data_IF_732535262306
#
_entry.id   IF_732535262306
#
_cell.length_a   1.000
_cell.length_b   1.000
_cell.length_c   1.000
_cell.angle_alpha   90.00
_cell.angle_beta   90.00
_cell.angle_gamma   90.00
#
_symmetry.space_group_name_H-M   'P 1'
#
loop_
_entity.id
_entity.type
_entity.pdbx_description
1 polymer ?
#
# COMPACT_ATOMS: atom_id res chain seq x y z
N UNK A 1 -0.75 15.11 1.24
CA UNK A 1 -1.03 15.18 2.85
C UNK A 1 0.01 15.50 3.77
N UNK A 2 -0.43 16.18 4.90
CA UNK A 2 0.73 16.37 5.70
C UNK A 2 0.18 15.94 6.98
N UNK A 3 0.84 15.33 7.85
CA UNK A 3 0.46 14.30 8.98
C UNK A 3 1.23 15.83 10.12
N UNK A 4 -0.42 15.90 11.04
CA UNK A 4 -0.26 16.63 12.01
C UNK A 4 0.23 15.92 13.19
N UNK A 5 1.86 15.75 12.84
CA UNK A 5 3.13 15.50 13.93
C UNK A 5 2.85 16.06 15.19
N UNK A 6 2.66 17.64 14.80
CA UNK A 6 2.67 18.65 16.08
C UNK A 6 1.60 18.21 17.17
N UNK A 7 0.64 17.68 16.49
CA UNK A 7 -0.25 17.67 17.11
C UNK A 7 -0.64 16.08 17.66
N UNK A 8 0.70 15.25 17.41
CA UNK A 8 0.58 13.58 17.83
C UNK A 8 -0.03 13.43 19.41
N UNK A 9 0.17 14.12 20.10
CA UNK A 9 0.60 13.56 21.82
C UNK A 9 -0.84 14.33 22.57
N UNK A 10 -1.55 15.41 21.47
CA UNK A 10 -2.59 15.55 22.12
C UNK A 10 -3.69 15.10 21.40
N UNK A 11 -3.67 14.76 20.40
CA UNK A 11 -4.55 13.08 19.37
C UNK A 11 -4.50 11.92 20.48
N UNK A 12 -3.37 11.43 20.99
CA UNK A 12 -2.99 10.40 21.93
C UNK A 12 -3.90 10.52 23.17
N UNK A 13 -3.54 11.92 23.80
CA UNK A 13 -4.27 12.16 24.91
C UNK A 13 -5.85 12.04 24.74
N UNK A 14 -6.13 12.82 23.77
CA UNK A 14 -7.78 12.52 23.83
C UNK A 14 -8.60 11.14 23.42
N UNK A 15 -7.54 10.42 22.70
CA UNK A 15 -7.30 8.37 22.73
C UNK A 15 -7.62 8.02 23.96
N UNK A 16 -6.79 8.30 25.12
CA UNK A 16 -6.50 7.95 26.18
C UNK A 16 -7.94 8.49 27.27
N UNK A 17 -8.21 9.89 26.90
CA UNK A 17 -9.42 10.10 28.02
C UNK A 17 -10.75 9.16 27.56
N UNK A 18 -10.77 9.40 26.22
CA UNK A 18 -12.25 8.51 25.41
C UNK A 18 -11.96 7.33 25.81
N UNK A 19 -11.29 6.36 26.15
CA UNK A 19 -10.41 5.26 26.73
C UNK A 19 -10.83 5.00 27.96
N UNK A 20 -10.54 5.83 28.98
CA UNK A 20 -10.53 5.82 30.12
C UNK A 20 -11.99 6.19 30.87
N UNK A 21 -12.82 6.36 30.15
CA UNK A 21 -14.23 7.21 30.46
C UNK A 21 -15.42 5.70 29.69
N UNK A 22 -14.87 4.92 29.17
CA UNK A 22 -15.63 3.62 28.07
C UNK A 22 -15.53 2.80 28.81
N UNK A 23 -14.46 2.79 29.35
CA UNK A 23 -13.60 1.55 30.34
C UNK A 23 -14.10 1.51 32.24
N UNK A 24 -14.36 2.97 32.36
CA UNK A 24 -14.66 3.42 33.63
C UNK A 24 -15.90 2.44 34.56
N UNK A 25 -17.44 1.84 33.65
CA UNK A 25 -18.16 1.12 34.14
C UNK A 25 -17.38 -0.50 34.61
N UNK A 26 -16.65 -0.75 33.93
CA UNK A 26 -15.86 -2.00 34.19
C UNK A 26 -14.93 -2.44 35.47
N UNK A 27 -14.56 -1.22 35.67
CA UNK A 27 -13.39 -1.30 36.63
C UNK A 27 -12.21 -1.73 36.18
N UNK A 28 -11.63 -0.97 35.23
CA UNK A 28 -10.69 -1.67 34.23
C UNK A 28 -9.38 -1.04 34.82
N UNK A 29 -7.93 -1.70 34.88
CA UNK A 29 -7.34 -1.27 35.33
C UNK A 29 -6.69 -0.08 34.86
N UNK A 30 -5.29 0.89 35.28
CA UNK A 30 -4.55 1.46 35.08
C UNK A 30 -4.12 1.24 33.12
N UNK A 31 -4.49 2.06 31.91
CA UNK A 31 -4.13 1.67 30.49
C UNK A 31 -2.54 1.99 30.13
N UNK A 32 -2.43 1.23 30.05
CA UNK A 32 -0.90 1.56 29.67
C UNK A 32 -0.74 1.93 27.97
N UNK A 33 0.03 2.40 27.57
CA UNK A 33 0.00 3.52 26.46
C UNK A 33 1.32 2.70 25.71
N UNK A 34 1.24 2.96 24.67
CA UNK A 34 2.40 2.26 23.47
C UNK A 34 1.99 3.41 22.16
N UNK A 35 2.83 4.17 22.13
CA UNK A 35 2.81 5.09 21.43
C UNK A 35 3.26 4.30 19.70
N UNK A 36 3.27 5.09 19.12
CA UNK A 36 3.60 4.47 17.30
C UNK A 36 4.45 5.91 17.13
N UNK A 37 5.63 5.36 16.02
CA UNK A 37 6.27 6.46 15.23
C UNK A 37 5.15 7.43 14.51
N UNK A 38 5.76 8.85 14.42
CA UNK A 38 4.77 9.65 13.88
C UNK A 38 4.82 9.82 12.43
N UNK A 39 5.04 9.15 11.73
CA UNK A 39 5.52 8.83 10.56
C UNK A 39 6.31 7.49 9.98
N UNK A 40 5.74 7.11 8.78
CA UNK A 40 5.87 5.47 8.22
C UNK A 40 5.71 4.45 9.01
N UNK A 41 4.99 4.54 9.75
CA UNK A 41 3.69 3.40 11.02
C UNK A 41 3.02 2.36 9.94
N UNK A 42 2.46 3.09 8.58
CA UNK A 42 1.58 1.77 7.90
C UNK A 42 2.21 1.10 7.12
N UNK A 43 2.03 0.26 7.15
CA UNK A 43 2.85 -1.29 6.40
C UNK A 43 2.06 -1.75 5.25
N UNK A 44 1.20 -0.86 4.93
CA UNK A 44 -0.26 -1.49 3.96
C UNK A 44 -0.99 -0.24 3.38
N UNK A 45 -0.51 -0.07 2.09
CA UNK A 45 -1.12 1.41 1.26
C UNK A 45 -2.03 0.75 -0.08
N UNK A 46 -3.09 1.35 -0.08
CA UNK A 46 -3.61 1.05 -1.19
C UNK A 46 -3.91 2.47 -1.88
N UNK A 47 -3.91 2.18 -3.50
CA UNK A 47 -4.20 2.92 -4.48
C UNK A 47 -4.52 3.25 -5.13
N UNK A 48 -5.75 4.06 -6.03
CA UNK A 48 -6.16 3.73 -7.05
C UNK A 48 -5.81 4.23 -8.29
N UNK A 49 -5.55 3.40 -9.33
CA UNK A 49 -4.34 4.15 -10.79
C UNK A 49 -5.63 5.46 -11.09
N UNK A 50 -5.66 6.42 -11.95
CA UNK A 50 -5.93 7.30 -12.59
C UNK A 50 -5.26 7.77 -14.09
N UNK A 51 -5.42 7.50 -14.81
CA UNK A 51 -5.16 7.23 -16.46
C UNK A 51 -5.47 8.38 -17.06
N UNK A 52 -4.56 9.61 -17.34
CA UNK A 52 -4.58 10.45 -18.25
C UNK A 52 -4.22 10.65 -19.28
N UNK A 53 -4.47 10.28 -20.33
CA UNK A 53 -4.17 10.67 -21.62
C UNK A 53 -3.04 9.19 -21.90
N UNK A 54 -1.71 9.49 -21.76
CA UNK A 54 -0.66 8.35 -21.93
C UNK A 54 0.42 8.74 -20.66
N UNK A 55 -0.30 8.98 -20.03
CA UNK A 55 0.34 9.18 -18.35
C UNK A 55 -0.87 8.16 -17.17
N UNK A 56 -0.40 7.80 -16.22
CA UNK A 56 -1.19 7.31 -15.03
C UNK A 56 -0.03 7.20 -13.53
N UNK A 57 -0.88 7.62 -12.71
CA UNK A 57 -0.91 8.04 -11.60
C UNK A 57 -1.46 7.43 -10.35
N UNK A 58 -0.46 7.32 -8.72
CA UNK A 58 -1.71 6.90 -7.63
C UNK A 58 -3.05 8.24 -7.42
N UNK A 59 -3.74 8.01 -6.79
CA UNK A 59 -4.86 8.88 -6.43
C UNK A 59 -5.41 8.37 -5.34
N UNK A 60 -6.02 8.97 -4.25
CA UNK A 60 -6.80 8.91 -3.07
C UNK A 60 -7.95 9.67 -2.94
N UNK A 61 -8.94 9.33 -2.60
CA UNK A 61 -10.16 10.14 -1.92
C UNK A 61 -10.18 11.19 -0.87
N UNK A 62 -10.51 12.37 -0.69
CA UNK A 62 -10.59 13.20 0.79
C UNK A 62 -11.97 12.40 1.09
N UNK A 63 -11.93 12.10 2.17
CA UNK A 63 -12.62 11.70 3.12
C UNK A 63 -14.11 12.70 3.42
N UNK A 64 -13.57 13.92 3.24
CA UNK A 64 -15.12 14.84 3.41
C UNK A 64 -15.14 15.84 2.48
N UNK A 65 -14.95 15.41 1.22
CA UNK A 65 -15.57 15.98 -0.31
C UNK A 65 -15.47 14.87 -1.57
N UNK A 66 -14.86 14.16 -0.91
CA UNK A 66 -15.02 13.09 -2.08
C UNK A 66 -13.87 12.91 -3.14
N UNK A 67 -13.41 14.13 -3.36
CA UNK A 67 -12.46 14.45 -4.26
C UNK A 67 -11.25 13.62 -4.27
N UNK A 68 -10.83 13.13 -5.93
CA UNK A 68 -10.11 12.94 -6.04
C UNK A 68 -8.60 13.71 -5.76
N UNK A 69 -7.57 12.98 -5.45
CA UNK A 69 -6.05 14.36 -5.29
C UNK A 69 -5.00 12.96 -5.75
N UNK A 70 -4.06 13.53 -6.53
CA UNK A 70 -2.77 12.26 -6.72
C UNK A 70 -1.90 12.74 -5.58
N UNK A 71 -1.30 11.77 -5.74
CA UNK A 71 -0.09 11.00 -4.81
C UNK A 71 0.65 10.90 -5.40
N UNK A 72 1.72 11.61 -4.69
CA UNK A 72 2.94 10.80 -5.24
C UNK A 72 4.29 10.40 -4.46
N UNK A 73 3.74 10.93 -3.44
CA UNK A 73 4.55 10.47 -1.50
C UNK A 73 3.07 10.13 -0.72
N UNK A 74 3.53 9.24 -0.13
CA UNK A 74 2.93 8.93 1.06
C UNK A 74 3.00 8.50 2.91
N UNK A 75 3.68 9.56 3.24
CA UNK A 75 4.74 9.78 4.05
C UNK A 75 3.77 8.91 5.77
N UNK A 76 3.05 8.15 5.44
CA UNK A 76 2.04 7.52 6.30
C UNK A 76 2.63 6.16 6.15
N UNK A 77 3.08 6.00 5.09
CA UNK A 77 3.33 4.72 4.44
C UNK A 77 4.69 4.47 4.77
N UNK A 78 5.33 3.64 4.82
CA UNK A 78 6.74 2.50 4.96
C UNK A 78 7.39 3.28 4.39
N UNK A 79 9.18 3.49 4.32
CA UNK A 79 9.54 3.89 3.05
C UNK A 79 9.83 2.90 2.30
N UNK A 80 9.86 2.00 2.33
CA UNK A 80 10.26 0.83 1.30
C UNK A 80 8.69 1.04 0.41
N UNK A 81 7.64 1.45 1.23
CA UNK A 81 6.24 1.48 0.18
C UNK A 81 6.56 3.11 -0.91
N UNK A 82 7.03 3.82 -0.03
CA UNK A 82 7.90 5.39 -0.83
C UNK A 82 8.46 5.11 -2.02
N UNK A 83 9.25 4.20 -1.61
CA UNK A 83 10.50 3.84 -2.71
C UNK A 83 9.80 2.92 -4.10
N UNK A 84 9.33 2.07 -3.46
CA UNK A 84 8.54 1.09 -4.48
C UNK A 84 7.48 1.81 -5.24
N UNK A 85 6.71 2.84 -4.78
CA UNK A 85 5.91 4.21 -5.56
C UNK A 85 6.45 4.38 -6.98
N UNK A 86 7.44 5.18 -6.24
CA UNK A 86 8.57 6.21 -7.09
C UNK A 86 8.92 5.28 -8.64
N UNK A 87 9.67 3.80 -8.02
CA UNK A 87 10.39 2.85 -8.90
C UNK A 87 9.47 2.36 -9.85
N UNK A 88 8.20 1.44 -9.09
CA UNK A 88 7.41 1.09 -9.94
C UNK A 88 6.48 1.59 -11.31
N UNK A 89 5.86 3.11 -11.21
CA UNK A 89 5.11 3.72 -12.26
C UNK A 89 6.07 3.53 -13.21
N UNK A 90 7.39 4.44 -13.39
CA UNK A 90 8.44 4.00 -14.63
C UNK A 90 8.33 3.10 -15.27
N UNK A 91 8.41 1.56 -14.66
CA UNK A 91 8.98 0.19 -15.21
C UNK A 91 7.30 -0.29 -15.62
N UNK A 92 6.42 -0.06 -15.14
CA UNK A 92 5.26 -0.35 -15.61
C UNK A 92 4.51 0.45 -17.45
N UNK A 93 5.15 1.76 -17.12
CA UNK A 93 5.31 2.20 -18.54
C UNK A 93 5.71 1.65 -19.51
N UNK A 94 6.78 1.10 -18.97
CA UNK A 94 7.39 0.51 -20.65
C UNK A 94 6.80 -0.48 -21.25
N UNK A 95 6.05 -1.51 -20.74
CA UNK A 95 4.84 -2.27 -21.04
C UNK A 95 3.72 -2.02 -21.11
N UNK A 96 2.96 -1.97 -22.16
CA UNK A 96 1.17 -1.56 -22.31
C UNK A 96 0.75 -2.57 -21.49
N UNK A 97 1.05 -4.05 -21.58
CA UNK A 97 0.20 -5.17 -21.31
C UNK A 97 0.70 -4.78 -19.54
N UNK A 98 0.90 -4.13 -18.97
CA UNK A 98 1.50 -3.80 -17.44
C UNK A 98 0.48 -2.79 -16.98
N UNK A 99 0.36 -1.44 -17.78
CA UNK A 99 -0.71 -0.67 -17.20
C UNK A 99 -2.10 -0.56 -17.93
N UNK A 100 -2.19 -1.29 -18.75
CA UNK A 100 -3.51 -1.10 -19.59
C UNK A 100 -4.42 -1.89 -18.38
N UNK A 101 -5.72 -1.05 -18.77
CA UNK A 101 -6.80 -1.37 -17.90
C UNK A 101 -6.88 -1.99 -16.05
N UNK A 102 -5.42 -0.84 -15.84
CA UNK A 102 -4.53 -1.17 -14.42
C UNK A 102 -5.81 -0.19 -13.56
N UNK A 103 -6.25 -0.90 -12.58
CA UNK A 103 -7.25 0.60 -11.76
C UNK A 103 -6.55 0.58 -10.19
N UNK A 104 -5.62 -0.06 -9.81
CA UNK A 104 -5.08 -0.54 -8.53
C UNK A 104 -4.23 -0.88 -8.00
N UNK A 105 -3.18 -0.56 -7.06
CA UNK A 105 -2.23 -0.83 -6.81
C UNK A 105 -2.56 -1.37 -5.18
N UNK A 106 -2.14 -2.21 -4.70
CA UNK A 106 -2.17 -2.29 -3.28
C UNK A 106 -0.45 -2.76 -3.01
N UNK A 107 0.11 -2.31 -1.90
CA UNK A 107 1.21 -2.63 -1.20
C UNK A 107 1.14 -3.06 0.00
N UNK A 108 1.61 -3.88 0.66
CA UNK A 108 2.24 -4.48 1.66
C UNK A 108 3.66 -4.94 2.15
N UNK A 109 4.12 -3.72 3.03
CA UNK A 109 5.46 -4.18 2.98
C UNK A 109 5.79 -4.97 4.59
N UNK A 110 6.71 -5.67 5.08
CA UNK A 110 7.02 -5.94 6.26
C UNK A 110 8.33 -5.20 7.28
N UNK A 111 8.61 -5.54 8.16
CA UNK A 111 9.55 -4.84 9.09
C UNK A 111 10.94 -5.53 8.59
N UNK A 112 10.61 -6.66 7.92
CA UNK A 112 12.18 -7.52 7.22
C UNK A 112 12.50 -7.04 5.98
N UNK A 113 11.85 -5.82 5.82
CA UNK A 113 11.57 -5.32 4.25
C UNK A 113 11.33 -5.86 3.20
N UNK A 114 10.78 -7.25 3.66
CA UNK A 114 9.95 -7.30 2.08
C UNK A 114 8.60 -6.87 1.67
N UNK A 115 8.27 -6.72 0.10
CA UNK A 115 7.21 -5.99 -0.15
C UNK A 115 6.48 -7.03 -1.04
N UNK A 116 5.31 -7.05 -1.30
CA UNK A 116 4.14 -7.49 -2.00
C UNK A 116 3.99 -6.70 -2.72
N UNK A 117 3.56 -6.66 -4.02
CA UNK A 117 2.84 -5.38 -4.76
C UNK A 117 1.87 -6.28 -5.38
N UNK A 118 0.50 -5.81 -5.21
CA UNK A 118 -0.53 -6.36 -5.52
C UNK A 118 -0.81 -5.37 -6.89
N UNK A 119 -1.38 -5.86 -8.50
CA UNK A 119 -1.83 -5.04 -9.46
C UNK A 119 -3.10 -5.55 -9.67
N UNK A 120 -3.86 -4.86 -9.35
CA UNK A 120 -5.38 -5.06 -9.80
C UNK A 120 -5.72 -4.41 -11.09
N UNK A 121 -6.66 -5.25 -12.21
CA UNK A 121 -7.06 -5.14 -13.11
C UNK A 121 -8.31 -5.19 -13.52
N UNK A 122 -9.01 -4.68 -14.77
CA UNK A 122 -10.37 -4.78 -15.49
C UNK A 122 -10.20 -5.83 -16.61
N UNK A 123 -9.04 -6.55 -16.66
CA UNK A 123 -8.83 -7.28 -17.75
C UNK A 123 -8.46 -8.82 -17.24
N UNK A 124 -8.49 -9.87 -18.46
CA UNK A 124 -8.18 -11.28 -18.24
C UNK A 124 -6.60 -10.99 -18.29
N UNK A 125 -5.92 -11.73 -17.17
CA UNK A 125 -4.24 -12.11 -17.03
C UNK A 125 -4.02 -12.98 -18.28
N UNK A 126 -3.21 -12.58 -19.01
CA UNK A 126 -2.51 -13.54 -20.40
C UNK A 126 -1.36 -13.84 -20.07
N UNK A 127 -0.85 -15.17 -20.50
CA UNK A 127 0.48 -15.56 -20.79
C UNK A 127 1.40 -14.47 -20.98
N UNK A 128 1.43 -13.78 -22.11
CA UNK A 128 2.41 -12.22 -21.85
C UNK A 128 2.47 -11.31 -20.73
N UNK A 129 1.14 -11.40 -19.70
CA UNK A 129 1.10 -10.43 -18.84
C UNK A 129 1.94 -10.94 -17.75
N UNK A 130 1.86 -12.46 -17.71
CA UNK A 130 2.77 -13.34 -16.49
C UNK A 130 4.47 -13.04 -16.99
N UNK A 131 4.55 -13.59 -18.64
CA UNK A 131 6.43 -13.05 -18.99
C UNK A 131 6.57 -11.64 -18.70
N UNK A 132 5.83 -10.49 -18.68
CA UNK A 132 6.13 -9.47 -18.78
C UNK A 132 6.15 -8.83 -16.76
N UNK A 133 5.47 -9.17 -16.06
CA UNK A 133 5.62 -9.63 -14.84
C UNK A 133 6.44 -10.21 -14.13
N UNK A 134 7.21 -11.39 -15.01
CA UNK A 134 8.37 -11.91 -14.36
C UNK A 134 9.60 -11.21 -14.33
N UNK A 135 9.49 -10.15 -16.10
CA UNK A 135 10.61 -9.66 -16.21
C UNK A 135 10.61 -7.96 -15.20
N UNK A 136 9.26 -7.74 -15.25
CA UNK A 136 9.26 -6.52 -14.27
C UNK A 136 9.68 -7.03 -13.01
N UNK A 137 9.54 -7.98 -12.34
CA UNK A 137 9.82 -8.67 -10.39
C UNK A 137 11.71 -8.55 -10.89
N UNK A 138 11.76 -8.94 -11.28
CA UNK A 138 13.97 -9.08 -12.17
C UNK A 138 14.36 -7.64 -11.91
N UNK A 139 13.32 -7.00 -12.98
CA UNK A 139 14.01 -5.27 -13.02
C UNK A 139 14.02 -5.05 -11.05
N UNK A 140 12.58 -4.93 -10.41
CA UNK A 140 12.83 -4.56 -9.33
C UNK A 140 14.17 -5.11 -8.31
N UNK A 141 14.31 -6.56 -8.28
CA UNK A 141 15.34 -6.93 -7.75
C UNK A 141 16.45 -6.79 -8.00
N UNK A 142 16.94 -6.62 -9.25
CA UNK A 142 18.00 -5.68 -9.39
C UNK A 142 18.20 -4.15 -8.63
N UNK A 143 17.27 -3.54 -8.53
CA UNK A 143 17.15 -2.73 -8.09
C UNK A 143 16.63 -2.80 -6.09
N UNK A 144 17.79 -3.99 -5.65
CA UNK A 144 17.64 -3.87 -4.34
C UNK A 144 16.14 -4.05 -3.59
N UNK A 145 15.25 -4.71 -4.32
CA UNK A 145 14.00 -4.95 -3.37
C UNK A 145 13.84 -6.23 -3.62
N UNK A 146 13.55 -6.92 -2.31
CA UNK A 146 12.66 -8.40 -2.20
C UNK A 146 11.39 -8.18 -2.04
N UNK A 147 11.06 -8.42 -3.26
CA UNK A 147 9.89 -7.57 -4.08
C UNK A 147 8.90 -9.11 -4.35
N UNK A 148 7.55 -9.13 -4.04
CA UNK A 148 6.31 -9.94 -5.06
C UNK A 148 5.74 -9.40 -5.70
N UNK A 149 5.59 -10.22 -6.95
CA UNK A 149 4.31 -9.30 -7.55
C UNK A 149 2.96 -10.05 -7.98
N UNK A 150 1.98 -9.88 -7.51
CA UNK A 150 0.31 -10.71 -7.57
C UNK A 150 -0.56 -9.86 -8.62
N UNK A 151 -0.59 -10.51 -9.71
CA UNK A 151 -1.78 -10.11 -10.58
C UNK A 151 -3.06 -10.40 -9.91
N UNK A 152 -4.17 -9.99 -10.12
CA UNK A 152 -5.48 -9.73 -9.76
C UNK A 152 -6.56 -9.64 -10.69
N UNK A 153 -7.37 -10.30 -11.51
CA UNK A 153 -8.45 -9.43 -12.19
C UNK A 153 -10.14 -10.47 -11.40
N UNK A 154 -10.96 -9.95 -12.18
CA UNK A 154 -12.51 -10.52 -12.01
C UNK A 154 -12.15 -11.47 -12.58
N UNK A 155 -12.47 -12.70 -11.14
CA UNK A 155 -12.49 -14.42 -12.02
C UNK A 155 -11.65 -15.17 -11.75
N UNK A 156 -10.39 -14.57 -11.72
CA UNK A 156 -9.26 -14.83 -11.68
C UNK A 156 -7.91 -14.47 -11.06
N UNK A 157 -7.42 -14.82 -10.08
CA UNK A 157 -6.19 -15.12 -9.07
C UNK A 157 -4.99 -15.52 -9.45
N UNK A 158 -4.32 -15.22 -10.29
CA UNK A 158 -3.18 -15.55 -10.99
C UNK A 158 -2.11 -14.63 -10.12
N UNK A 159 -1.99 -15.81 -9.80
CA UNK A 159 -0.77 -15.63 -8.80
C UNK A 159 0.51 -16.19 -9.05
N UNK A 160 1.25 -15.47 -9.63
CA UNK A 160 2.38 -16.22 -10.22
C UNK A 160 3.55 -16.11 -9.29
N UNK A 161 3.35 -17.65 -9.10
CA UNK A 161 4.80 -18.27 -8.25
C UNK A 161 4.05 -18.31 -7.03
N UNK A 162 3.92 -20.19 -6.44
CA UNK A 162 3.91 -20.04 -5.32
C UNK A 162 3.92 -18.92 -4.20
N UNK A 163 2.54 -19.05 -3.70
CA UNK A 163 2.08 -18.98 -2.15
C UNK A 163 2.31 -19.85 -1.19
N UNK A 164 4.09 -19.18 -0.99
CA UNK A 164 4.38 -19.90 0.70
C UNK A 164 4.08 -18.35 1.37
N UNK A 165 2.91 -18.16 1.43
CA UNK A 165 2.79 -17.19 2.85
C UNK A 165 2.31 -18.37 3.77
N UNK A 166 3.03 -19.05 4.64
CA UNK A 166 1.97 -19.89 5.59
C UNK A 166 1.88 -18.77 6.81
N UNK A 167 0.60 -18.13 7.52
CA UNK A 167 0.08 -17.48 8.00
C UNK A 167 1.32 -16.32 8.64
N UNK A 168 0.57 -14.94 7.91
CA UNK A 168 0.76 -13.73 8.35
C UNK A 168 -0.48 -13.64 9.24
N UNK A 169 -1.04 -13.99 10.35
CA UNK A 169 -1.41 -13.54 11.20
C UNK A 169 -0.32 -13.50 12.51
N UNK A 170 -0.49 -12.05 12.51
CA UNK A 170 -0.02 -11.74 13.66
C UNK A 170 -1.12 -11.44 14.75
#
# INVERSE_FOLDING_TARGET
MQLPISQYNELLQKKLEKLTALLHPFNAPDIQVFDSPTSHYRMRAEFRIWHEQDDFYHIMFDQATLKRYRVDEFPIASMLINRMMQTLLPLLKQQEVLHKKLFQIDYLSTLSNKIIVSLLYHKTLTEEWESAAKNLKDLLEKQDFDVQIIGRASKQKSVLSKIMWTKFYL
#
